data_IF_995727826917
#
_entry.id   IF_995727826917
#
_cell.length_a   1.000
_cell.length_b   1.000
_cell.length_c   1.000
_cell.angle_alpha   90.00
_cell.angle_beta   90.00
_cell.angle_gamma   90.00
#
_symmetry.space_group_name_H-M   'P 1'
#
loop_
_entity.id
_entity.type
_entity.pdbx_description
1 polymer ?
#
# COMPACT_ATOMS: atom_id res chain seq x y z
N UNK A 1 1.10 -3.07 -19.09
CA UNK A 1 1.91 -3.36 -18.34
C UNK A 1 1.63 -4.74 -17.83
N UNK A 2 2.35 -6.03 -17.74
CA UNK A 2 1.84 -7.62 -17.62
C UNK A 2 1.37 -7.65 -16.39
N UNK A 3 0.14 -8.38 -15.81
CA UNK A 3 -0.83 -8.28 -15.56
C UNK A 3 0.41 -9.67 -14.06
N UNK A 4 0.50 -8.86 -13.16
CA UNK A 4 1.35 -9.41 -11.84
C UNK A 4 0.57 -10.83 -10.65
N UNK A 5 0.09 -12.19 -11.60
CA UNK A 5 -0.42 -13.12 -10.25
C UNK A 5 0.33 -13.66 -10.61
N UNK A 6 1.15 -14.28 -10.42
CA UNK A 6 2.62 -15.24 -10.41
C UNK A 6 3.57 -14.60 -9.42
N UNK A 7 3.97 -16.20 -9.43
CA UNK A 7 5.39 -16.33 -7.93
C UNK A 7 6.73 -15.40 -8.61
N UNK A 8 6.90 -14.40 -8.83
CA UNK A 8 8.42 -13.72 -9.64
C UNK A 8 9.41 -13.02 -8.50
N UNK A 9 10.29 -13.26 -8.94
CA UNK A 9 11.41 -12.81 -7.82
C UNK A 9 11.42 -11.19 -8.32
N UNK A 10 10.94 -10.60 -7.62
CA UNK A 10 11.36 -8.99 -7.28
C UNK A 10 9.87 -8.17 -7.24
N UNK A 11 8.59 -9.41 -7.45
CA UNK A 11 7.16 -9.06 -7.93
C UNK A 11 6.95 -8.78 -6.37
N UNK A 12 7.07 -9.28 -5.56
CA UNK A 12 7.07 -9.46 -3.74
C UNK A 12 5.69 -10.37 -3.53
N UNK A 13 5.39 -11.29 -2.41
CA UNK A 13 4.66 -12.28 -2.24
C UNK A 13 3.86 -11.58 -0.99
N UNK A 14 3.01 -11.56 -1.38
CA UNK A 14 2.39 -10.92 0.04
C UNK A 14 1.34 -11.81 -0.15
N UNK A 15 0.45 -12.33 1.19
CA UNK A 15 -0.38 -13.47 1.80
C UNK A 15 -1.49 -12.28 2.02
N UNK A 16 -2.73 -12.68 2.52
CA UNK A 16 -3.92 -12.31 3.24
C UNK A 16 -3.78 -11.89 4.66
N UNK A 17 -2.75 -12.98 5.60
CA UNK A 17 -1.80 -12.29 6.66
C UNK A 17 -1.14 -11.07 6.29
N UNK A 18 -0.46 -11.26 5.84
CA UNK A 18 1.16 -10.13 5.42
C UNK A 18 0.35 -8.90 5.02
N UNK A 19 -0.68 -8.65 4.14
CA UNK A 19 -1.67 -7.44 4.10
C UNK A 19 -1.91 -6.97 5.18
N UNK A 20 -2.70 -7.74 5.92
CA UNK A 20 -3.64 -7.46 7.10
C UNK A 20 -2.30 -7.03 8.26
N UNK A 21 -1.10 -7.44 8.14
CA UNK A 21 -0.20 -7.28 9.35
C UNK A 21 0.44 -6.03 8.69
N UNK A 22 0.85 -5.51 7.97
CA UNK A 22 1.38 -4.28 6.85
C UNK A 22 0.26 -3.14 7.28
N UNK A 23 -0.55 -3.13 6.53
CA UNK A 23 -1.88 -1.88 6.40
C UNK A 23 -2.58 -1.96 7.82
N UNK A 24 -1.87 -3.15 9.15
CA UNK A 24 -2.76 -3.06 10.00
C UNK A 24 -4.52 -2.70 10.00
N UNK A 25 -5.17 -3.85 9.40
CA UNK A 25 -6.15 -4.10 8.87
C UNK A 25 -6.82 -5.55 9.64
N UNK A 26 -8.02 -5.87 10.12
CA UNK A 26 -8.67 -7.52 9.77
C UNK A 26 -8.18 -8.32 8.69
N UNK A 27 -8.09 -9.49 9.36
CA UNK A 27 -7.68 -10.26 8.34
C UNK A 27 -9.19 -10.61 7.08
N UNK A 28 -10.08 -10.86 8.06
CA UNK A 28 -11.60 -11.24 7.64
C UNK A 28 -11.89 -10.16 6.25
N UNK A 29 -11.56 -9.01 6.51
CA UNK A 29 -11.66 -7.63 5.49
C UNK A 29 -10.96 -7.69 4.45
N UNK A 30 -9.58 -8.08 4.48
CA UNK A 30 -8.32 -8.39 3.57
C UNK A 30 -9.26 -9.38 2.59
N UNK A 31 -9.41 -10.46 3.01
CA UNK A 31 -9.95 -11.49 2.53
C UNK A 31 -11.39 -11.58 1.68
N UNK A 32 -11.98 -10.58 2.44
CA UNK A 32 -13.42 -10.38 1.68
C UNK A 32 -13.35 -9.68 0.05
N UNK A 33 -12.81 -8.47 0.83
CA UNK A 33 -12.25 -7.41 -0.74
C UNK A 33 -11.58 -8.22 -1.40
N UNK A 34 -10.61 -8.67 -1.17
CA UNK A 34 -9.45 -9.58 -2.17
C UNK A 34 -10.62 -10.95 -3.34
N UNK A 35 -11.70 -11.74 -2.45
CA UNK A 35 -12.32 -12.43 -2.81
C UNK A 35 -13.50 -11.86 -4.04
N UNK A 36 -14.08 -10.76 -3.67
CA UNK A 36 -15.54 -10.08 -3.99
C UNK A 36 -14.93 -8.95 -5.08
N UNK A 37 -13.72 -8.37 -5.10
CA UNK A 37 -13.55 -6.80 -5.62
C UNK A 37 -12.02 -7.33 -6.50
N UNK A 38 -11.03 -7.84 -5.94
CA UNK A 38 -10.32 -8.39 -7.08
C UNK A 38 -9.72 -9.15 -7.91
N UNK A 39 -10.12 -10.17 -7.00
CA UNK A 39 -10.48 -11.53 -8.09
C UNK A 39 -11.87 -11.45 -9.10
N UNK A 40 -12.91 -11.54 -8.01
CA UNK A 40 -14.08 -11.48 -9.36
C UNK A 40 -14.62 -9.85 -10.23
N UNK A 41 -14.55 -8.61 -9.44
CA UNK A 41 -14.61 -7.60 -10.53
C UNK A 41 -13.78 -7.04 -10.76
N UNK A 42 -12.59 -7.15 -10.60
CA UNK A 42 -11.47 -6.40 -11.67
C UNK A 42 -10.97 -7.84 -12.25
N UNK A 43 -10.79 -9.08 -11.51
CA UNK A 43 -10.22 -9.94 -12.27
C UNK A 43 -10.91 -9.98 -13.68
N UNK A 44 -12.16 -10.31 -13.28
CA UNK A 44 -13.27 -10.55 -14.84
C UNK A 44 -12.89 -9.49 -15.77
N UNK A 45 -12.88 -8.41 -15.78
CA UNK A 45 -12.45 -7.07 -16.53
C UNK A 45 -11.32 -7.56 -17.54
N UNK A 46 -9.78 -8.54 -16.50
CA UNK A 46 -8.75 -8.47 -16.90
C UNK A 46 -8.98 -9.76 -17.70
N UNK A 47 -9.26 -10.88 -17.70
CA UNK A 47 -9.62 -11.96 -17.94
C UNK A 47 -8.55 -13.09 -16.80
N UNK A 48 -8.26 -12.18 -15.82
CA UNK A 48 -7.38 -12.80 -14.81
C UNK A 48 -7.63 -12.60 -13.18
N UNK A 49 -6.97 -13.21 -12.80
CA UNK A 49 -6.84 -12.92 -10.85
C UNK A 49 -5.74 -12.52 -10.11
N UNK A 50 -6.16 -11.50 -9.87
CA UNK A 50 -5.04 -10.00 -8.93
C UNK A 50 -3.99 -11.40 -7.83
N UNK A 51 -4.79 -12.72 -7.21
CA UNK A 51 -4.31 -13.22 -6.37
C UNK A 51 -4.17 -15.00 -7.10
N UNK A 52 -2.86 -15.28 -6.79
CA UNK A 52 -2.36 -16.67 -7.20
C UNK A 52 -2.70 -17.37 -5.25
N UNK A 53 -2.84 -18.73 -5.64
CA UNK A 53 -2.75 -19.82 -4.09
C UNK A 53 -1.31 -20.07 -4.01
N UNK A 54 -1.49 -20.21 -2.55
CA UNK A 54 -0.12 -20.64 -2.10
C UNK A 54 -0.48 -21.45 -0.40
N UNK A 55 0.25 -22.49 -0.78
CA UNK A 55 -0.81 -23.71 0.14
C UNK A 55 -2.28 -23.35 0.20
N UNK A 56 -2.52 -22.68 1.94
CA UNK A 56 -3.95 -22.82 1.99
C UNK A 56 -4.81 -21.55 2.18
N UNK A 57 -3.57 -20.56 1.12
CA UNK A 57 -3.69 -18.66 1.62
C UNK A 57 -3.53 -18.99 -0.15
N UNK A 58 -3.89 -16.92 0.00
CA UNK A 58 -3.90 -16.78 -1.44
C UNK A 58 -2.14 -15.59 -1.04
N UNK A 59 -1.91 -15.43 -2.33
CA UNK A 59 -0.82 -14.45 -2.41
C UNK A 59 -1.57 -13.59 -3.53
N UNK A 60 -0.72 -12.51 -3.59
CA UNK A 60 -0.49 -11.36 -4.46
C UNK A 60 0.70 -10.36 -4.01
N UNK A 61 0.93 -10.00 -5.63
CA UNK A 61 1.94 -8.78 -5.60
C UNK A 61 1.73 -7.53 -4.99
N UNK A 62 3.15 -6.82 -4.75
CA UNK A 62 3.63 -5.73 -4.54
C UNK A 62 2.17 -4.48 -4.63
N UNK A 63 2.15 -4.39 -6.42
CA UNK A 63 0.98 -3.43 -6.88
C UNK A 63 -0.51 -3.78 -6.18
N UNK A 64 -0.48 -5.16 -6.37
CA UNK A 64 -1.98 -5.24 -4.95
C UNK A 64 -1.88 -4.83 -3.62
N UNK A 65 -0.57 -4.97 -3.02
CA UNK A 65 -1.02 -4.41 -1.83
C UNK A 65 -1.07 -3.10 -1.85
N UNK A 66 -0.10 -2.05 -2.76
CA UNK A 66 -0.51 -0.92 -2.94
C UNK A 66 -1.84 -0.53 -2.99
N UNK A 67 -2.25 -1.00 -4.05
CA UNK A 67 -3.73 -0.95 -4.42
C UNK A 67 -4.73 -0.79 -3.26
N UNK A 68 -5.09 -2.29 -2.29
CA UNK A 68 -5.50 -1.94 -0.81
C UNK A 68 -5.16 -0.58 -0.12
N UNK A 69 -4.05 -0.24 0.30
CA UNK A 69 -3.08 0.70 0.97
C UNK A 69 -3.79 1.69 0.19
N UNK A 70 -4.36 2.51 -0.51
CA UNK A 70 -4.57 3.44 -1.46
C UNK A 70 -6.26 3.02 -1.09
N UNK A 71 -6.82 2.27 -1.32
CA UNK A 71 -8.18 2.06 -1.36
C UNK A 71 -8.80 2.24 0.23
N UNK A 72 -7.67 1.64 1.10
CA UNK A 72 -7.99 1.71 2.68
C UNK A 72 -8.31 3.39 2.74
N UNK A 73 -7.67 4.13 2.25
CA UNK A 73 -6.29 5.52 2.76
C UNK A 73 -7.66 6.31 2.18
N UNK A 74 -8.82 5.94 1.16
CA UNK A 74 -9.88 6.42 0.34
C UNK A 74 -10.95 6.31 1.59
N UNK A 75 -11.10 4.63 2.30
CA UNK A 75 -12.30 4.42 3.16
C UNK A 75 -12.29 5.32 4.15
N UNK A 76 -10.76 5.57 4.70
CA UNK A 76 -10.97 6.58 6.13
C UNK A 76 -11.45 7.97 5.62
N UNK A 77 -10.77 8.76 5.05
CA UNK A 77 -11.44 9.85 4.65
C UNK A 77 -12.99 9.54 4.28
N UNK A 78 -13.47 8.71 4.44
CA UNK A 78 -15.39 8.57 4.30
C UNK A 78 -15.78 8.03 2.76
N UNK A 79 -14.85 7.72 1.79
CA UNK A 79 -15.38 7.65 0.72
C UNK A 79 -16.06 5.72 0.48
N UNK A 80 -17.52 6.01 0.11
CA UNK A 80 -18.14 4.63 -0.49
C UNK A 80 -17.51 3.90 -1.13
N UNK A 81 -17.58 2.44 -0.31
CA UNK A 81 -16.63 1.02 -1.39
C UNK A 81 -17.18 1.44 -2.89
N UNK A 82 -18.21 1.30 -3.03
CA UNK A 82 -18.67 1.53 -4.87
C UNK A 82 -18.14 2.45 -5.22
N UNK A 83 -18.22 3.82 -5.09
CA UNK A 83 -16.91 4.55 -5.28
C UNK A 83 -15.90 4.42 -5.35
N UNK A 84 -14.80 4.16 -4.76
CA UNK A 84 -13.84 3.39 -4.70
C UNK A 84 -13.80 2.15 -6.39
N UNK A 85 -14.72 1.74 -6.07
CA UNK A 85 -14.41 0.51 -6.62
C UNK A 85 -14.98 1.20 -8.54
N UNK A 86 -15.44 2.04 -8.77
CA UNK A 86 -16.32 2.42 -10.07
C UNK A 86 -14.64 3.76 -10.22
N UNK A 87 -14.36 3.97 -9.35
CA UNK A 87 -13.26 4.94 -9.78
C UNK A 87 -12.02 4.19 -10.60
N UNK A 88 -11.42 3.06 -9.72
CA UNK A 88 -10.66 2.02 -9.67
C UNK A 88 -11.07 1.44 -11.24
N UNK A 89 -11.78 1.17 -11.32
CA UNK A 89 -12.81 0.49 -13.01
C UNK A 89 -12.59 1.81 -13.53
N UNK A 90 -12.79 2.68 -14.10
CA UNK A 90 -13.04 3.99 -14.67
C UNK A 90 -11.02 4.31 -15.31
N UNK A 91 -10.46 4.02 -13.94
CA UNK A 91 -9.10 4.60 -13.78
C UNK A 91 -8.33 3.53 -14.73
N UNK A 92 -8.29 2.14 -14.61
CA UNK A 92 -8.00 0.87 -15.09
C UNK A 92 -8.25 1.14 -16.64
N UNK A 93 -9.73 1.54 -16.87
CA UNK A 93 -10.06 1.37 -18.12
C UNK A 93 -9.02 2.92 -19.00
N UNK A 94 -9.79 4.21 -18.69
CA UNK A 94 -8.68 4.90 -19.23
C UNK A 94 -7.12 5.03 -19.29
N UNK A 95 -6.26 4.24 -18.66
CA UNK A 95 -4.90 4.33 -18.60
C UNK A 95 -4.03 2.86 -18.93
N UNK A 96 -5.26 2.45 -19.24
CA UNK A 96 -4.60 0.85 -19.65
C UNK A 96 -3.81 -0.07 -18.63
N UNK A 97 -3.91 -0.34 -17.20
CA UNK A 97 -3.27 -0.53 -16.40
C UNK A 97 -4.30 -1.42 -15.65
N UNK A 98 -3.98 -2.51 -15.21
CA UNK A 98 -4.21 -2.94 -13.87
C UNK A 98 -4.37 -2.78 -12.51
N UNK A 99 -3.30 -1.51 -12.00
CA UNK A 99 -3.01 -1.31 -10.55
C UNK A 99 -2.60 0.27 -10.84
N UNK A 100 -4.56 0.84 -11.17
CA UNK A 100 -4.33 2.66 -11.47
C UNK A 100 -3.82 3.39 -10.41
N UNK A 101 -4.16 2.44 -9.05
CA UNK A 101 -3.62 3.32 -7.37
C UNK A 101 -2.13 2.67 -7.47
N UNK A 102 -0.98 1.76 -8.31
CA UNK A 102 -0.37 1.69 -7.77
C UNK A 102 0.95 2.80 -9.11
N UNK A 103 0.14 3.91 -9.64
CA UNK A 103 0.80 4.70 -10.87
C UNK A 103 1.00 5.87 -10.19
N UNK A 104 2.42 6.24 -9.79
CA UNK A 104 2.04 7.86 -9.35
C UNK A 104 1.43 9.32 -10.09
N UNK A 105 1.66 8.68 -11.64
CA UNK A 105 0.88 9.83 -12.19
C UNK A 105 -0.58 9.81 -12.31
N UNK A 106 -1.51 9.09 -11.70
CA UNK A 106 -2.70 8.83 -11.44
C UNK A 106 -2.91 9.25 -10.42
N UNK A 107 -2.63 8.84 -9.13
CA UNK A 107 -2.54 9.00 -7.63
C UNK A 107 -2.08 10.29 -7.23
N UNK A 108 -1.24 11.16 -8.05
CA UNK A 108 -0.73 12.44 -7.70
C UNK A 108 -2.06 13.78 -8.22
N UNK A 109 -3.04 13.04 -8.82
CA UNK A 109 -3.81 13.81 -9.90
C UNK A 109 -5.15 13.13 -9.04
N UNK A 110 -5.22 12.24 -8.02
CA UNK A 110 -6.49 11.73 -7.63
C UNK A 110 -6.86 12.67 -6.03
N UNK A 111 -8.01 13.42 -6.52
CA UNK A 111 -8.54 13.77 -4.87
C UNK A 111 -9.82 13.71 -4.51
N UNK A 112 -10.08 14.07 -3.11
CA UNK A 112 -11.28 14.33 -2.87
C UNK A 112 -12.44 15.25 -2.47
N UNK A 113 -13.25 15.76 -2.43
CA UNK A 113 -14.36 16.81 -2.32
C UNK A 113 -15.25 15.87 -1.44
N UNK A 114 -15.65 15.76 -0.91
CA UNK A 114 -16.28 15.44 0.23
C UNK A 114 -16.30 13.92 0.52
N UNK A 115 -17.59 12.99 0.45
CA UNK A 115 -17.40 11.40 -0.06
C UNK A 115 -17.10 11.19 -1.44
N UNK A 116 -16.99 12.14 -2.21
CA UNK A 116 -16.87 11.62 -3.81
C UNK A 116 -15.17 11.59 -4.43
N UNK A 117 -14.20 10.97 -4.98
CA UNK A 117 -12.91 10.74 -5.92
C UNK A 117 -13.54 11.79 -6.75
N UNK A 118 -12.48 12.81 -7.15
CA UNK A 118 -12.18 13.64 -8.35
C UNK A 118 -10.81 13.15 -9.05
N UNK A 119 -11.03 13.44 -10.04
CA UNK A 119 -9.72 13.51 -10.67
C UNK A 119 -9.13 14.48 -11.93
N UNK A 120 -7.55 15.03 -11.62
CA UNK A 120 -7.55 16.27 -12.19
C UNK A 120 -6.81 16.33 -13.25
N UNK A 121 -7.62 16.88 -14.31
CA UNK A 121 -7.25 16.34 -15.88
C UNK A 121 -6.37 17.35 -16.40
N UNK A 122 -6.33 18.72 -16.14
CA UNK A 122 -5.65 19.68 -16.50
C UNK A 122 -5.29 20.81 -15.19
N UNK A 123 -4.08 21.32 -15.33
CA UNK A 123 -3.70 22.17 -13.69
C UNK A 123 -4.69 23.67 -13.70
N UNK A 124 -5.95 23.71 -13.87
CA UNK A 124 -6.75 25.11 -14.10
C UNK A 124 -8.58 24.33 -14.01
N UNK A 125 -8.63 23.71 -13.71
CA UNK A 125 -10.03 22.52 -13.62
C UNK A 125 -10.37 21.95 -12.63
N UNK A 126 -10.57 22.36 -11.33
CA UNK A 126 -11.40 21.73 -10.63
C UNK A 126 -12.91 22.43 -10.54
N UNK A 127 -13.69 22.42 -11.21
CA UNK A 127 -15.71 22.62 -11.24
C UNK A 127 -16.39 21.90 -10.38
N UNK A 128 -16.59 22.58 -9.37
CA UNK A 128 -17.92 22.06 -8.12
C UNK A 128 -19.06 22.60 -9.03
N UNK A 129 -19.74 21.64 -9.02
CA UNK A 129 -21.21 21.39 -9.43
C UNK A 129 -22.77 22.03 -7.95
N UNK A 130 -21.92 22.59 -7.25
CA UNK A 130 -22.73 23.17 -6.07
C UNK A 130 -22.75 24.51 -6.28
N UNK A 131 -24.19 25.30 -5.75
CA UNK A 131 -24.40 26.64 -6.43
C UNK A 131 -23.60 27.85 -5.27
N UNK A 132 -22.69 27.45 -4.67
CA UNK A 132 -21.80 28.38 -3.48
C UNK A 132 -20.29 28.72 -4.44
N UNK A 133 -19.93 28.13 -5.32
CA UNK A 133 -18.45 28.14 -5.90
C UNK A 133 -17.71 27.97 -4.73
N UNK A 134 -17.59 27.94 -3.62
CA UNK A 134 -16.69 27.25 -2.95
C UNK A 134 -16.03 26.08 -3.13
N UNK A 135 -14.85 26.11 -3.06
CA UNK A 135 -13.54 24.85 -3.58
C UNK A 135 -13.38 24.78 -2.13
N UNK A 136 -13.86 23.45 -1.74
CA UNK A 136 -13.41 23.01 -0.26
C UNK A 136 -11.74 22.64 -0.57
N UNK A 137 -10.56 22.88 -0.74
CA UNK A 137 -9.78 22.79 -0.82
C UNK A 137 -9.11 22.15 0.50
N UNK A 138 -9.77 21.92 1.53
CA UNK A 138 -9.09 21.41 2.02
C UNK A 138 -8.75 19.33 2.57
N UNK A 139 -9.00 18.91 2.20
CA UNK A 139 -8.49 17.64 2.34
C UNK A 139 -8.15 16.89 0.61
N UNK A 140 -6.87 18.07 0.16
CA UNK A 140 -5.89 16.82 -0.34
C UNK A 140 -5.07 15.73 0.54
N UNK A 141 -5.63 14.98 0.53
CA UNK A 141 -4.75 13.94 1.25
C UNK A 141 -3.95 13.13 0.30
N UNK A 142 -2.39 13.80 0.18
CA UNK A 142 -1.74 12.84 -0.67
C UNK A 142 -1.66 11.33 -0.38
N UNK A 143 -2.54 10.56 -1.35
CA UNK A 143 -2.44 8.93 -0.96
C UNK A 143 -0.92 8.57 -0.85
N UNK A 144 -0.18 9.06 -1.54
CA UNK A 144 1.16 8.45 -2.09
C UNK A 144 2.19 8.97 -0.94
N UNK A 145 2.05 9.66 -0.05
CA UNK A 145 2.68 10.31 0.74
C UNK A 145 3.77 8.70 1.95
N UNK A 146 3.16 8.04 1.69
CA UNK A 146 3.87 6.59 2.12
C UNK A 146 4.31 5.86 1.03
N UNK A 147 4.69 6.10 -0.08
CA UNK A 147 4.91 5.26 -1.92
C UNK A 147 6.20 5.94 -1.99
N UNK A 148 7.77 5.40 -2.13
CA UNK A 148 8.09 5.59 -3.58
C UNK A 148 7.73 4.92 -4.93
N UNK A 149 8.22 5.93 -5.89
CA UNK A 149 7.72 5.22 -7.32
C UNK A 149 9.27 4.98 -8.04
N UNK A 150 9.28 4.25 -8.89
CA UNK A 150 10.63 4.15 -10.04
C UNK A 150 10.25 4.86 -11.10
N UNK A 151 11.50 4.77 -11.95
CA UNK A 151 11.51 5.74 -13.12
C UNK A 151 10.34 5.38 -13.89
N UNK A 152 9.57 4.17 -13.74
CA UNK A 152 8.00 3.98 -14.42
C UNK A 152 7.29 4.66 -13.71
N UNK A 153 7.39 5.20 -12.96
CA UNK A 153 6.00 5.82 -12.35
C UNK A 153 5.48 4.80 -11.69
N UNK A 154 6.06 3.33 -11.06
CA UNK A 154 5.19 2.33 -10.21
C UNK A 154 5.46 2.62 -9.03
N UNK A 155 4.95 2.14 -8.21
CA UNK A 155 5.45 1.92 -6.46
C UNK A 155 6.31 1.04 -6.34
N UNK A 156 6.92 1.47 -5.89
CA UNK A 156 8.17 0.29 -5.98
C UNK A 156 8.84 0.28 -4.20
N UNK A 157 8.42 1.16 -3.52
CA UNK A 157 8.29 0.64 -1.96
C UNK A 157 7.35 1.32 -1.20
N UNK A 158 7.08 0.42 -0.01
CA UNK A 158 5.40 1.26 1.07
C UNK A 158 6.46 1.72 2.29
N UNK A 159 6.10 2.74 3.00
CA UNK A 159 6.76 3.21 4.34
C UNK A 159 5.55 2.80 5.25
N UNK A 160 5.23 1.48 5.92
CA UNK A 160 3.91 1.41 6.68
C UNK A 160 3.78 2.71 7.77
N UNK A 161 4.81 2.99 8.50
CA UNK A 161 4.92 3.77 9.29
C UNK A 161 5.28 5.80 9.10
N UNK A 162 5.30 5.41 7.49
CA UNK A 162 5.67 6.55 7.24
C UNK A 162 6.95 6.69 6.72
N UNK A 163 7.48 7.68 5.81
CA UNK A 163 8.68 7.91 5.04
C UNK A 163 10.10 7.87 6.50
N UNK A 164 9.57 8.52 7.57
CA UNK A 164 10.38 9.26 8.35
C UNK A 164 10.86 7.79 9.51
N UNK A 165 9.94 6.56 9.35
CA UNK A 165 10.24 5.44 10.11
C UNK A 165 11.10 4.62 8.91
N UNK A 166 11.93 3.76 9.30
CA UNK A 166 13.33 3.10 8.68
C UNK A 166 12.53 2.19 8.14
N UNK A 167 11.23 1.29 9.11
CA UNK A 167 11.01 0.03 7.93
C UNK A 167 10.61 0.10 6.93
N UNK A 168 10.48 -0.38 6.06
CA UNK A 168 9.95 -0.41 4.55
C UNK A 168 9.21 -1.58 3.98
N UNK A 169 8.95 -1.72 2.82
CA UNK A 169 8.63 -3.00 2.62
C UNK A 169 8.76 -2.99 0.95
N UNK A 170 9.82 -3.65 0.31
CA UNK A 170 10.24 -3.01 -0.69
C UNK A 170 10.40 -4.89 -1.69
N UNK A 171 9.56 -4.88 -2.49
CA UNK A 171 9.09 -6.36 -3.17
C UNK A 171 10.61 -6.81 -3.97
N UNK A 172 11.73 -6.06 -4.19
CA UNK A 172 13.09 -6.87 -4.52
C UNK A 172 13.73 -7.02 -3.19
N UNK A 173 13.05 -7.11 -2.16
CA UNK A 173 14.27 -7.44 -0.92
C UNK A 173 13.32 -7.91 0.06
N UNK A 174 13.91 -9.40 0.34
CA UNK A 174 13.04 -10.28 1.35
C UNK A 174 11.27 -10.92 0.61
N UNK A 175 11.32 -11.04 -0.52
CA UNK A 175 9.98 -11.17 -1.15
C UNK A 175 9.00 -10.16 -0.87
N UNK A 176 9.18 -8.79 -0.47
CA UNK A 176 8.55 -7.88 0.21
C UNK A 176 8.05 -7.79 1.68
N UNK A 177 8.67 -8.47 2.43
CA UNK A 177 8.60 -9.05 3.54
C UNK A 177 9.03 -7.50 4.55
N UNK A 178 8.62 -6.81 5.39
CA UNK A 178 8.93 -5.62 6.12
C UNK A 178 10.48 -5.77 6.53
N UNK A 179 11.09 -4.70 6.40
CA UNK A 179 12.76 -5.14 6.89
C UNK A 179 13.44 -3.09 7.13
N UNK A 180 14.25 -3.45 7.86
CA UNK A 180 14.72 -2.48 8.25
C UNK A 180 15.58 -1.20 6.83
N UNK A 181 15.17 -0.52 6.80
CA UNK A 181 15.65 0.26 5.01
C UNK A 181 17.15 0.44 5.12
N UNK A 182 17.79 0.27 4.06
CA UNK A 182 19.32 -0.51 3.72
C UNK A 182 20.31 -1.48 4.45
N UNK A 183 19.40 -2.35 4.84
CA UNK A 183 19.51 -3.90 5.38
C UNK A 183 18.43 -4.54 4.72
N UNK A 184 18.86 -6.52 5.45
CA UNK A 184 17.56 -7.66 4.90
C UNK A 184 17.06 -7.91 6.78
N UNK A 185 17.19 -6.73 7.51
CA UNK A 185 16.48 -7.20 8.83
C UNK A 185 15.28 -6.96 9.09
N UNK A 186 14.97 -8.15 9.55
CA UNK A 186 13.34 -8.25 9.77
C UNK A 186 13.39 -7.34 11.18
N UNK A 187 12.40 -6.44 11.22
CA UNK A 187 11.89 -5.39 12.64
C UNK A 187 11.45 -6.61 13.53
N UNK A 188 10.89 -7.76 13.27
CA UNK A 188 10.81 -8.59 14.50
C UNK A 188 12.11 -9.18 15.20
N UNK A 189 12.80 -9.63 14.38
CA UNK A 189 14.04 -9.92 14.97
C UNK A 189 15.14 -8.75 16.07
N UNK A 190 14.65 -7.17 15.88
CA UNK A 190 15.23 -6.37 16.53
C UNK A 190 13.82 -6.51 18.32
N UNK A 191 12.76 -6.11 17.53
CA UNK A 191 12.14 -6.48 18.98
C UNK A 191 12.59 -7.81 19.92
N UNK A 192 12.05 -8.87 19.10
CA UNK A 192 12.48 -10.12 20.13
C UNK A 192 13.37 -10.51 20.78
N UNK A 193 14.95 -9.19 20.48
CA UNK A 193 15.59 -8.57 21.38
C UNK A 193 15.48 -8.24 22.31
N UNK A 194 14.51 -7.07 22.18
CA UNK A 194 14.51 -6.11 23.01
C UNK A 194 12.92 -6.90 24.15
N UNK A 195 12.09 -7.48 24.14
CA UNK A 195 11.54 -8.25 24.62
C UNK A 195 12.71 -9.54 25.36
N UNK A 196 13.46 -9.75 25.22
CA UNK A 196 14.13 -10.39 25.90
C UNK A 196 15.44 -9.91 26.90
N UNK A 197 14.73 -8.26 26.87
CA UNK A 197 15.11 -7.50 27.71
C UNK A 197 16.99 -6.79 27.17
N UNK A 198 17.35 -7.31 25.82
CA UNK A 198 18.62 -6.98 25.61
C UNK A 198 18.58 -5.78 25.91
N UNK A 199 19.83 -4.34 25.65
CA UNK A 199 19.56 -3.09 25.52
C UNK A 199 19.65 -2.30 24.32
N UNK A 200 19.17 -1.60 23.80
CA UNK A 200 18.82 -0.85 23.06
C UNK A 200 20.31 -0.84 22.34
N UNK A 201 20.99 -0.13 22.85
CA UNK A 201 22.44 -0.01 22.63
C UNK A 201 23.29 -1.41 21.67
N UNK A 202 23.41 -2.25 22.52
CA UNK A 202 24.23 -3.66 22.47
C UNK A 202 23.08 -4.21 21.31
N UNK A 203 21.77 -4.33 20.60
CA UNK A 203 21.23 -4.23 19.88
C UNK A 203 21.61 -3.35 18.34
N UNK A 204 21.74 -2.30 18.86
CA UNK A 204 22.29 -1.45 17.62
C UNK A 204 23.48 -1.86 17.03
N UNK A 205 24.95 -1.90 18.18
CA UNK A 205 26.20 -2.52 17.71
C UNK A 205 25.90 -3.51 17.32
N UNK A 206 25.72 -4.67 17.72
CA UNK A 206 25.08 -6.13 17.03
C UNK A 206 25.09 -6.19 15.64
N UNK A 207 23.89 -5.17 15.36
CA UNK A 207 23.43 -5.62 13.98
C UNK A 207 23.87 -4.36 12.82
N UNK A 208 24.98 -3.59 13.42
CA UNK A 208 25.34 -2.52 12.72
C UNK A 208 24.55 -1.35 12.34
N UNK A 209 23.71 -1.02 13.10
CA UNK A 209 22.59 -0.05 12.91
C UNK A 209 22.02 0.59 13.87
N UNK A 210 21.95 1.93 13.41
CA UNK A 210 21.56 3.17 14.49
C UNK A 210 20.16 2.59 15.04
N UNK A 211 20.62 3.54 16.73
CA UNK A 211 19.52 3.38 17.76
C UNK A 211 18.22 3.89 17.30
N UNK A 212 18.32 4.52 16.19
CA UNK A 212 16.89 5.04 15.37
C UNK A 212 16.42 4.18 14.60
N UNK A 213 16.83 3.63 14.25
CA UNK A 213 16.66 1.83 13.88
C UNK A 213 16.05 0.97 14.15
N UNK A 214 16.86 0.92 15.07
CA UNK A 214 16.13 -0.17 16.57
C UNK A 214 14.80 0.26 17.00
N UNK A 215 14.95 1.54 17.21
CA UNK A 215 13.31 2.24 17.78
C UNK A 215 12.27 2.11 17.14
N UNK A 216 12.71 2.36 15.64
CA UNK A 216 11.22 2.21 14.31
C UNK A 216 11.22 0.89 14.34
N UNK A 217 11.91 0.06 14.58
CA UNK A 217 11.54 -1.44 14.37
C UNK A 217 10.62 -2.04 15.38
N UNK A 218 11.28 -1.32 16.73
CA UNK A 218 10.40 -1.90 18.25
C UNK A 218 8.88 -1.52 17.51
N UNK A 219 8.76 -0.22 17.80
CA UNK A 219 7.45 0.78 17.04
C UNK A 219 6.99 0.10 15.93
N UNK A 220 6.96 -0.10 15.04
CA UNK A 220 6.61 -1.12 13.74
C UNK A 220 5.83 -2.19 14.40
N UNK A 221 6.83 -3.10 15.44
CA UNK A 221 6.12 -4.19 15.77
C UNK A 221 5.11 -3.98 16.65
N UNK A 222 5.17 -3.45 17.15
CA UNK A 222 4.25 -2.88 18.18
C UNK A 222 2.56 -2.65 17.73
N UNK A 223 2.90 -1.80 16.47
CA UNK A 223 1.99 -1.51 15.92
C UNK A 223 0.97 -1.92 15.65
N UNK A 224 1.58 -3.01 14.97
CA UNK A 224 0.70 -4.59 14.04
C UNK A 224 0.95 -5.72 14.93
N UNK A 225 1.08 -5.70 16.40
CA UNK A 225 0.94 -6.86 17.13
C UNK A 225 -0.68 -6.88 18.19
#
# INVERSE_FOLDING_TARGET
MEFENNMEIGLGIFTVPDIASILNLKYSRVHILLNEYWDKRFGSQHGEKYSWKVHNSKAVSFHTLVEFYIFFQLKEVGVPTQKILDAHSELSKRFETAFPFAVSNIINKMNCVGKRIVFEINDNEIINLDSTKQLNLKFIKLFAHKLDFDKNNLANKFYPLGKSNSVIVDPEHQFGQPVIKNTNIYPQTIYNLHKSKESKKFIAESYEISLKQVNDAIEYCKSVA
#
